data_IF_708305550912
#
_entry.id   IF_708305550912
#
_cell.length_a   1.000
_cell.length_b   1.000
_cell.length_c   1.000
_cell.angle_alpha   90.00
_cell.angle_beta   90.00
_cell.angle_gamma   90.00
#
_symmetry.space_group_name_H-M   'P 1'
#
loop_
_entity.id
_entity.type
_entity.pdbx_description
1 polymer ?
#
# COMPACT_ATOMS: atom_id res chain seq x y z
N UNK A 1 12.35 20.75 -26.24
CA UNK A 1 11.33 19.79 -26.20
C UNK A 1 10.95 19.24 -24.77
N UNK A 2 9.59 19.64 -24.18
CA UNK A 2 9.22 18.83 -23.02
C UNK A 2 9.20 17.52 -22.98
N UNK A 3 9.97 16.58 -22.70
CA UNK A 3 9.76 15.22 -22.88
C UNK A 3 8.65 14.56 -22.58
N UNK A 4 7.97 13.98 -22.99
CA UNK A 4 6.22 12.93 -23.10
C UNK A 4 6.03 12.82 -21.61
N UNK A 5 5.40 13.66 -20.43
CA UNK A 5 5.30 13.02 -19.16
C UNK A 5 5.32 11.39 -19.08
N UNK A 6 5.79 10.68 -18.34
CA UNK A 6 5.24 9.08 -17.92
C UNK A 6 4.85 8.80 -16.90
N UNK A 7 4.17 7.55 -17.19
CA UNK A 7 3.22 6.94 -16.23
C UNK A 7 3.56 5.68 -15.74
N UNK A 8 4.26 5.68 -14.34
CA UNK A 8 5.03 4.22 -14.59
C UNK A 8 3.68 3.60 -13.15
N UNK A 9 4.02 2.56 -13.13
CA UNK A 9 3.57 1.69 -11.87
C UNK A 9 3.75 0.04 -11.80
N UNK A 10 3.78 0.13 -10.10
CA UNK A 10 4.60 -0.85 -9.58
C UNK A 10 3.40 -1.84 -8.65
N UNK A 11 2.06 -3.00 -8.85
CA UNK A 11 1.26 -3.36 -8.36
C UNK A 11 1.71 -4.62 -7.75
N UNK A 12 1.13 -4.76 -6.51
CA UNK A 12 1.93 -5.90 -5.74
C UNK A 12 0.53 -6.76 -5.18
N UNK A 13 0.22 -7.95 -5.28
CA UNK A 13 -0.52 -8.67 -4.49
C UNK A 13 -0.24 -9.84 -4.47
N UNK A 14 -0.10 -10.49 -3.00
CA UNK A 14 -0.04 -11.52 -2.19
C UNK A 14 -1.00 -12.42 -1.63
N UNK A 15 -1.36 -13.01 -2.21
CA UNK A 15 -2.59 -14.10 -1.21
C UNK A 15 -1.93 -15.44 -0.52
N UNK A 16 -0.81 -15.42 -0.20
CA UNK A 16 0.02 -16.62 0.49
C UNK A 16 -0.78 -18.09 0.24
N UNK A 17 -0.89 -18.57 -1.17
CA UNK A 17 -1.77 -19.11 -1.24
C UNK A 17 -1.03 -20.66 -0.57
N UNK A 18 -1.75 -21.80 0.26
CA UNK A 18 -1.04 -22.90 0.60
C UNK A 18 -0.58 -22.91 1.92
N UNK A 19 -0.49 -21.49 2.82
CA UNK A 19 -0.09 -20.92 3.91
C UNK A 19 -1.08 -20.94 5.23
N UNK A 20 -1.20 -20.84 6.44
CA UNK A 20 -1.72 -20.93 7.37
C UNK A 20 -2.44 -19.01 7.36
N UNK A 21 -1.85 -18.50 6.38
CA UNK A 21 -2.22 -16.98 6.08
C UNK A 21 -2.72 -16.39 5.06
N UNK A 22 -3.15 -17.80 4.16
CA UNK A 22 -4.05 -17.02 3.00
C UNK A 22 -4.85 -16.45 2.90
N UNK A 23 -5.23 -15.34 1.92
CA UNK A 23 -5.58 -14.53 1.59
C UNK A 23 -6.21 -14.85 0.12
N UNK A 24 -7.40 -13.88 -0.09
CA UNK A 24 -8.03 -14.17 -1.26
C UNK A 24 -8.58 -13.48 -2.87
N UNK A 25 -8.08 -11.52 -1.88
CA UNK A 25 -8.68 -10.58 -2.34
C UNK A 25 -7.56 -10.17 -3.57
N UNK A 26 -6.55 -10.19 -2.85
CA UNK A 26 -5.20 -9.69 -3.20
C UNK A 26 -4.91 -9.42 -4.57
N UNK A 27 -5.06 -10.49 -4.97
CA UNK A 27 -4.27 -10.60 -6.85
C UNK A 27 -5.75 -9.63 -7.50
N UNK A 28 -7.15 -9.66 -6.94
CA UNK A 28 -7.52 -9.34 -7.85
C UNK A 28 -7.52 -8.02 -7.70
N UNK A 29 -7.81 -7.45 -6.38
CA UNK A 29 -7.48 -6.14 -6.02
C UNK A 29 -6.61 -5.61 -7.29
N UNK A 30 -4.96 -5.59 -7.69
CA UNK A 30 -4.19 -5.21 -8.17
C UNK A 30 -4.50 -5.35 -9.58
N UNK A 31 -5.20 -6.71 -10.59
CA UNK A 31 -5.71 -6.61 -11.36
C UNK A 31 -6.89 -5.85 -11.89
N UNK A 32 -7.75 -5.15 -11.20
CA UNK A 32 -8.41 -4.14 -10.94
C UNK A 32 -7.58 -2.76 -10.71
N UNK A 33 -7.23 -2.59 -10.58
CA UNK A 33 -6.37 -1.57 -10.59
C UNK A 33 -4.99 -1.44 -11.36
N UNK A 34 -4.76 -2.21 -12.31
CA UNK A 34 -4.13 -2.55 -13.51
C UNK A 34 -5.04 -1.38 -14.52
N UNK A 35 -6.27 -2.70 -14.53
CA UNK A 35 -6.92 -2.01 -15.72
C UNK A 35 -7.77 -0.66 -15.39
N UNK A 36 -7.90 -0.27 -14.28
CA UNK A 36 -7.87 1.27 -14.30
C UNK A 36 -7.19 2.32 -14.35
N UNK A 37 -5.86 1.77 -14.12
CA UNK A 37 -4.40 2.53 -14.83
C UNK A 37 -4.86 2.52 -16.28
N UNK A 38 -4.91 2.14 -17.10
CA UNK A 38 -5.20 1.77 -18.07
C UNK A 38 -6.22 2.48 -18.59
N UNK A 39 -7.36 2.19 -18.51
CA UNK A 39 -8.72 2.66 -18.97
C UNK A 39 -9.23 4.23 -18.52
N UNK A 40 -8.47 4.20 -17.51
CA UNK A 40 -8.97 6.29 -17.24
C UNK A 40 -7.80 7.03 -16.93
N UNK A 41 -6.74 6.70 -16.06
CA UNK A 41 -4.81 7.07 -16.37
C UNK A 41 -4.31 7.36 -17.37
N UNK A 42 -4.43 6.40 -17.82
CA UNK A 42 -3.66 6.57 -19.83
C UNK A 42 -2.40 5.93 -19.58
N UNK A 43 -2.15 5.24 -18.13
CA UNK A 43 -0.86 4.61 -18.02
C UNK A 43 -0.72 3.47 -19.19
N UNK A 44 0.57 3.28 -19.70
CA UNK A 44 0.75 2.43 -20.83
C UNK A 44 0.96 0.99 -20.46
N UNK A 45 -0.02 -0.26 -20.82
CA UNK A 45 0.80 -1.61 -19.74
C UNK A 45 2.37 -1.86 -19.79
N UNK A 46 3.06 -1.23 -20.69
CA UNK A 46 4.69 -1.61 -20.73
C UNK A 46 5.05 -0.91 -19.93
N UNK A 47 4.20 0.08 -18.85
CA UNK A 47 4.67 0.55 -17.79
C UNK A 47 4.16 0.06 -16.67
N UNK A 48 3.81 -0.91 -16.45
CA UNK A 48 2.89 -1.46 -15.50
C UNK A 48 3.60 -2.78 -14.92
N UNK A 49 4.65 -2.47 -14.06
CA UNK A 49 4.36 -4.08 -13.01
C UNK A 49 3.66 -4.72 -12.70
N UNK A 50 3.41 -5.63 -13.02
CA UNK A 50 2.47 -6.57 -11.89
C UNK A 50 3.03 -7.57 -11.32
N UNK A 51 3.51 -7.87 -10.22
CA UNK A 51 3.99 -8.96 -9.56
C UNK A 51 3.25 -9.67 -8.63
N UNK A 52 2.71 -10.70 -8.74
CA UNK A 52 1.57 -11.70 -8.07
C UNK A 52 1.77 -12.81 -7.32
N UNK A 53 1.79 -13.78 -6.24
CA UNK A 53 2.33 -15.16 -5.89
C UNK A 53 0.91 -16.19 -6.46
N UNK A 54 0.53 -15.93 -8.05
CA UNK A 54 -0.91 -17.03 -8.44
C UNK A 54 0.42 -17.89 -9.29
N UNK A 55 0.07 -18.91 -8.89
CA UNK A 55 1.20 -20.19 -9.29
C UNK A 55 0.20 -20.50 -10.64
N UNK A 56 -0.71 -19.93 -11.21
CA UNK A 56 -1.71 -20.44 -12.25
C UNK A 56 -1.06 -19.86 -13.37
N UNK A 57 0.10 -18.85 -13.26
CA UNK A 57 1.00 -17.69 -14.67
C UNK A 57 1.80 -18.58 -14.34
N UNK A 58 2.56 -19.00 -15.39
CA UNK A 58 3.54 -19.56 -15.48
C UNK A 58 5.29 -17.99 -15.66
N UNK A 59 3.88 -16.66 -16.49
CA UNK A 59 4.48 -15.34 -16.46
C UNK A 59 4.84 -14.06 -15.08
N UNK A 60 4.19 -14.92 -14.26
CA UNK A 60 4.39 -13.97 -12.85
C UNK A 60 5.45 -14.01 -12.14
N UNK A 61 5.69 -12.56 -12.05
CA UNK A 61 7.10 -12.68 -11.04
C UNK A 61 6.94 -12.84 -9.77
N UNK A 62 6.99 -13.28 -8.59
CA UNK A 62 7.19 -13.30 -7.53
C UNK A 62 7.25 -12.85 -6.31
N UNK A 63 6.08 -12.03 -6.00
CA UNK A 63 6.20 -10.20 -5.24
C UNK A 63 7.20 -10.94 -4.20
N UNK A 64 8.31 -11.57 -4.08
CA UNK A 64 9.40 -11.45 -2.80
C UNK A 64 9.74 -10.39 -2.21
N UNK A 65 10.36 -10.16 -1.48
CA UNK A 65 10.74 -8.48 -0.65
C UNK A 65 11.89 -8.30 -1.49
N UNK A 66 13.14 -8.97 -2.45
CA UNK A 66 13.96 -8.96 -3.40
C UNK A 66 13.32 -8.16 -4.43
N UNK A 67 12.39 -8.96 -5.28
CA UNK A 67 11.73 -8.46 -6.39
C UNK A 67 11.26 -7.66 -6.12
N UNK A 68 10.54 -7.25 -5.30
CA UNK A 68 9.43 -5.86 -5.26
C UNK A 68 9.98 -4.56 -5.04
N UNK A 69 11.59 -4.80 -4.28
CA UNK A 69 12.83 -3.85 -3.68
C UNK A 69 13.19 -3.15 -5.08
N UNK A 70 13.31 -4.34 -6.19
CA UNK A 70 14.15 -4.27 -7.63
C UNK A 70 12.76 -3.37 -8.05
N UNK A 71 11.56 -4.27 -8.64
CA UNK A 71 10.79 -3.21 -9.01
C UNK A 71 10.44 -1.72 -8.70
N UNK A 72 10.69 -1.39 -7.56
CA UNK A 72 10.49 -0.19 -7.40
C UNK A 72 11.65 0.85 -7.55
N UNK A 73 13.08 -0.25 -7.29
CA UNK A 73 14.04 1.06 -7.98
C UNK A 73 14.00 1.15 -9.13
N UNK A 74 13.90 -0.14 -9.93
CA UNK A 74 14.01 0.58 -12.03
C UNK A 74 12.94 1.16 -11.78
N UNK A 75 11.69 1.59 -11.24
CA UNK A 75 10.79 2.28 -11.40
C UNK A 75 10.78 3.74 -11.43
N UNK A 76 11.78 3.91 -10.32
CA UNK A 76 12.29 5.17 -9.74
C UNK A 76 13.55 5.82 -10.36
N UNK A 77 14.19 4.99 -11.12
CA UNK A 77 15.38 5.58 -11.74
C UNK A 77 15.31 5.68 -13.18
N UNK A 78 13.67 5.19 -13.19
CA UNK A 78 13.49 5.12 -15.07
C UNK A 78 12.60 6.45 -15.23
N UNK A 79 12.13 7.34 -14.04
CA UNK A 79 11.76 8.82 -13.82
C UNK A 79 12.54 9.93 -13.61
N UNK A 80 11.80 11.17 -14.18
CA UNK A 80 12.08 12.09 -15.02
C UNK A 80 11.22 12.96 -13.93
N UNK A 81 12.03 14.59 -14.20
CA UNK A 81 10.91 15.40 -13.12
C UNK A 81 9.73 15.43 -13.86
N UNK A 82 8.39 15.50 -13.15
CA UNK A 82 7.27 16.12 -14.18
C UNK A 82 6.09 14.44 -13.97
N UNK A 83 7.42 13.43 -14.38
CA UNK A 83 6.69 12.08 -13.91
C UNK A 83 5.80 11.45 -13.17
N UNK A 84 4.99 10.51 -13.07
CA UNK A 84 4.15 10.33 -11.84
C UNK A 84 4.48 8.41 -11.94
N UNK A 85 4.66 8.41 -10.75
CA UNK A 85 5.15 6.83 -10.41
C UNK A 85 3.86 6.65 -9.41
N UNK A 86 3.62 5.55 -9.50
CA UNK A 86 2.02 4.87 -8.67
C UNK A 86 2.86 3.32 -8.40
N UNK A 87 2.54 3.37 -6.66
CA UNK A 87 2.63 1.97 -6.10
C UNK A 87 1.50 1.54 -5.80
N UNK A 88 0.97 0.24 -5.54
CA UNK A 88 0.24 -0.27 -5.27
C UNK A 88 0.31 -1.73 -4.72
N UNK A 89 -0.02 -1.65 -3.13
CA UNK A 89 0.14 -3.13 -2.30
C UNK A 89 -0.82 -3.61 -1.65
N UNK A 90 -1.33 -5.03 -1.97
CA UNK A 90 -2.49 -5.69 -1.25
C UNK A 90 -1.89 -6.94 -0.94
N UNK A 91 -1.84 -7.05 0.47
CA UNK A 91 -1.55 -8.08 0.85
C UNK A 91 -1.86 -8.14 2.44
N UNK A 92 -0.75 -8.67 3.32
CA UNK A 92 -0.59 -8.77 4.94
C UNK A 92 0.35 -7.57 5.04
N UNK A 93 -0.04 -6.52 6.20
CA UNK A 93 0.96 -5.67 6.75
C UNK A 93 0.82 -6.12 8.26
N UNK A 94 2.03 -5.55 8.68
CA UNK A 94 2.34 -6.57 10.38
C UNK A 94 2.98 -5.25 11.24
N UNK A 95 3.44 -5.12 12.49
CA UNK A 95 4.03 -4.05 13.08
C UNK A 95 5.42 -4.95 13.33
N UNK A 96 6.67 -4.37 13.34
CA UNK A 96 8.03 -4.55 14.17
C UNK A 96 8.30 -3.60 15.35
N UNK A 97 8.57 -4.36 16.35
CA UNK A 97 8.76 -3.30 17.44
C UNK A 97 10.28 -3.03 17.34
N UNK A 98 10.55 -1.56 17.75
CA UNK A 98 11.73 -0.74 17.84
C UNK A 98 12.33 -1.28 18.74
N UNK A 99 13.74 -1.49 18.41
CA UNK A 99 14.60 -2.06 19.19
C UNK A 99 15.42 -1.17 19.99
N UNK A 100 14.90 0.26 20.41
CA UNK A 100 15.59 1.01 21.48
C UNK A 100 14.24 1.99 21.46
N UNK A 101 14.02 2.48 22.59
CA UNK A 101 13.17 3.56 23.29
C UNK A 101 12.03 2.96 24.67
N UNK A 102 12.25 4.17 24.84
CA UNK A 102 10.66 4.48 26.06
C UNK A 102 9.88 4.79 25.32
N UNK A 103 8.86 4.36 24.55
CA UNK A 103 7.82 4.91 23.78
C UNK A 103 7.44 3.80 22.86
N UNK A 104 5.58 3.39 22.96
CA UNK A 104 5.82 2.08 22.35
C UNK A 104 5.06 2.08 20.76
N UNK A 105 6.31 3.31 20.24
CA UNK A 105 6.03 3.27 18.81
C UNK A 105 6.47 1.87 17.77
N UNK A 106 5.75 1.50 17.06
CA UNK A 106 6.19 0.25 16.19
C UNK A 106 5.94 0.35 14.82
N UNK A 107 7.04 0.32 13.80
CA UNK A 107 7.55 0.30 13.17
C UNK A 107 6.62 -0.59 11.90
N UNK A 108 5.92 -0.17 10.67
CA UNK A 108 4.95 -0.65 10.03
C UNK A 108 6.00 -1.44 8.90
N UNK A 109 5.46 -2.59 8.56
CA UNK A 109 5.91 -3.23 7.31
C UNK A 109 5.02 -3.97 6.34
N UNK A 110 5.18 -4.33 5.14
CA UNK A 110 4.05 -4.83 4.39
C UNK A 110 5.12 -6.14 4.13
N UNK A 111 4.28 -7.23 4.04
CA UNK A 111 4.77 -8.60 4.13
C UNK A 111 4.87 -9.62 2.72
N UNK A 112 6.10 -9.00 1.80
CA UNK A 112 6.07 -10.17 0.68
C UNK A 112 5.59 -11.59 0.83
N UNK A 113 5.71 -12.70 -0.06
CA UNK A 113 4.97 -13.72 -0.61
C UNK A 113 6.50 -14.55 0.50
N UNK A 114 7.32 -14.43 0.61
CA UNK A 114 8.52 -14.63 0.98
C UNK A 114 9.01 -14.28 2.35
N UNK A 115 7.92 -13.64 2.79
CA UNK A 115 8.04 -12.83 4.19
C UNK A 115 9.40 -12.03 4.32
N UNK A 116 10.36 -11.96 3.73
CA UNK A 116 11.19 -10.54 3.35
C UNK A 116 10.79 -9.33 3.44
N UNK A 117 10.39 -8.79 5.02
CA UNK A 117 9.59 -7.44 5.07
C UNK A 117 10.35 -6.29 4.46
N UNK A 118 9.56 -5.36 3.88
CA UNK A 118 9.85 -4.24 3.53
C UNK A 118 8.95 -3.08 4.22
N UNK A 119 10.43 -2.37 5.20
CA UNK A 119 9.53 -1.35 6.27
C UNK A 119 9.71 -0.37 5.57
N UNK A 120 9.07 0.74 6.71
CA UNK A 120 9.43 2.13 6.49
C UNK A 120 10.46 2.99 6.11
N UNK A 121 11.57 2.22 6.50
CA UNK A 121 13.31 2.68 5.97
C UNK A 121 12.85 2.57 4.31
N UNK A 122 12.76 1.23 4.04
CA UNK A 122 13.08 0.65 2.65
C UNK A 122 12.21 2.02 2.05
N UNK A 123 10.85 2.59 2.27
CA UNK A 123 10.21 2.99 1.57
C UNK A 123 11.05 4.43 1.22
N UNK A 124 11.12 5.32 2.69
CA UNK A 124 12.07 6.52 2.63
C UNK A 124 13.40 6.27 1.78
N UNK A 125 13.93 5.47 1.94
CA UNK A 125 14.88 5.21 0.70
C UNK A 125 14.45 4.71 -0.53
N UNK A 126 13.32 4.86 -0.58
CA UNK A 126 13.42 4.69 -2.30
C UNK A 126 12.85 6.30 -2.56
N UNK A 127 11.83 7.02 -1.47
CA UNK A 127 11.50 8.27 -1.96
C UNK A 127 12.38 9.53 -2.31
N UNK A 128 13.42 9.15 -1.08
CA UNK A 128 14.34 10.34 -1.39
C UNK A 128 14.97 10.30 -2.95
N UNK A 129 14.91 9.08 -3.74
CA UNK A 129 15.52 8.74 -4.78
C UNK A 129 14.77 9.49 -5.87
N UNK A 130 13.59 9.54 -5.34
CA UNK A 130 12.63 10.21 -6.58
C UNK A 130 12.88 11.21 -7.14
N UNK A 131 12.78 11.65 -8.45
CA UNK A 131 13.27 13.47 -8.89
C UNK A 131 12.55 14.22 -8.59
N UNK A 132 13.34 15.41 -8.23
CA UNK A 132 12.40 16.28 -8.04
C UNK A 132 11.76 16.89 -8.57
N UNK A 133 10.00 17.20 -8.27
CA UNK A 133 9.05 17.85 -9.80
C UNK A 133 8.52 16.57 -10.31
N UNK A 134 8.56 14.85 -9.73
CA UNK A 134 7.91 13.92 -10.13
C UNK A 134 7.50 13.84 -8.79
N UNK A 135 5.95 12.92 -8.92
CA UNK A 135 5.17 12.51 -7.88
C UNK A 135 5.17 10.88 -7.75
N UNK A 136 5.23 10.88 -6.43
CA UNK A 136 5.01 9.52 -6.15
C UNK A 136 3.73 9.26 -5.09
N UNK A 137 2.91 7.77 -5.38
CA UNK A 137 1.71 7.83 -4.63
C UNK A 137 1.86 6.45 -4.30
N UNK A 138 1.65 6.01 -3.30
CA UNK A 138 1.22 4.69 -2.83
C UNK A 138 0.16 4.49 -2.14
N UNK A 139 -0.49 3.90 -2.74
CA UNK A 139 -1.68 2.73 -2.06
C UNK A 139 -1.82 1.42 -1.53
N UNK A 140 -1.40 1.26 -0.14
CA UNK A 140 -1.79 0.27 0.51
C UNK A 140 -2.85 -0.30 1.09
N UNK A 141 -3.39 -1.27 0.98
CA UNK A 141 -4.73 -2.00 1.09
C UNK A 141 -3.88 -2.93 1.94
N UNK A 142 -3.25 -2.69 2.84
CA UNK A 142 -2.79 -3.74 4.01
C UNK A 142 -2.91 -3.03 5.98
N UNK A 143 -2.98 -3.92 6.58
CA UNK A 143 -3.11 -3.09 8.24
C UNK A 143 -2.13 -2.62 8.23
N UNK A 144 -2.41 -1.57 9.06
CA UNK A 144 -0.68 -1.09 9.64
C UNK A 144 -0.12 -0.45 8.65
N UNK A 145 -0.46 0.95 7.62
CA UNK A 145 0.09 0.88 6.70
C UNK A 145 0.53 3.03 6.39
N UNK A 146 -0.01 3.35 7.56
CA UNK A 146 -0.14 4.71 7.98
C UNK A 146 1.63 5.41 8.02
N UNK A 147 2.06 4.79 8.01
CA UNK A 147 3.68 5.12 8.94
C UNK A 147 4.57 4.15 7.51
N UNK A 148 4.12 3.89 6.62
CA UNK A 148 5.16 3.45 5.49
C UNK A 148 6.23 4.41 4.83
N UNK A 149 5.45 5.67 4.75
CA UNK A 149 5.76 6.69 4.07
C UNK A 149 5.81 7.58 5.50
N UNK A 150 6.83 7.63 6.34
CA UNK A 150 7.19 7.99 7.83
C UNK A 150 7.45 9.68 7.66
N UNK A 151 6.53 10.31 7.78
CA UNK A 151 7.08 12.17 8.26
C UNK A 151 5.93 12.63 7.77
N UNK A 152 4.96 12.15 6.27
CA UNK A 152 3.90 12.53 6.09
C UNK A 152 3.12 13.15 7.31
N UNK A 153 2.59 14.25 6.96
CA UNK A 153 1.47 14.99 7.98
C UNK A 153 0.35 14.33 7.53
N UNK A 154 -0.55 13.90 8.67
CA UNK A 154 -2.01 13.21 8.76
C UNK A 154 -2.81 13.86 8.23
N UNK A 155 -3.09 13.76 6.87
CA UNK A 155 -4.42 15.21 6.22
C UNK A 155 -6.01 14.76 6.72
N UNK A 156 -6.03 13.27 7.21
CA UNK A 156 -7.49 13.37 7.74
C UNK A 156 -7.54 12.67 8.58
N UNK A 157 -7.94 13.23 9.41
CA UNK A 157 -7.84 12.75 11.17
C UNK A 157 -9.26 12.19 11.28
N UNK A 158 -9.63 11.17 12.05
CA UNK A 158 -10.90 11.16 12.58
C UNK A 158 -11.12 12.49 13.61
N UNK A 159 -12.24 13.14 12.58
CA UNK A 159 -13.74 13.78 13.66
C UNK A 159 -13.36 13.12 14.71
N UNK A 160 -13.66 13.87 15.82
CA UNK A 160 -13.93 13.30 17.29
C UNK A 160 -15.23 12.89 16.97
N UNK A 161 -15.34 11.24 16.45
CA UNK A 161 -16.65 10.73 16.76
C UNK A 161 -17.48 11.49 17.96
N UNK A 162 -18.44 12.06 18.17
CA UNK A 162 -19.46 12.09 19.05
C UNK A 162 -19.71 10.45 19.60
N UNK A 163 -19.45 9.77 20.22
CA UNK A 163 -20.19 8.42 20.65
C UNK A 163 -21.28 8.75 21.02
N UNK A 164 -22.41 8.63 20.40
CA UNK A 164 -23.61 8.16 20.29
C UNK A 164 -23.81 6.92 20.47
N UNK A 165 -24.21 6.13 21.61
CA UNK A 165 -24.44 4.80 21.89
C UNK A 165 -25.45 4.78 21.29
N UNK A 166 -25.05 3.91 19.98
CA UNK A 166 -26.18 3.16 19.41
C UNK A 166 -25.82 1.62 19.92
N UNK A 167 -26.70 0.84 20.54
CA UNK A 167 -26.27 -0.32 20.64
C UNK A 167 -26.12 -1.20 19.17
N UNK A 168 -25.22 -1.63 18.54
CA UNK A 168 -25.52 -2.11 17.58
C UNK A 168 -26.20 -4.21 18.04
N UNK A 169 -27.26 -3.85 17.12
CA UNK A 169 -28.09 -5.21 17.15
C UNK A 169 -27.26 -5.83 16.16
N UNK A 170 -27.21 -7.52 17.49
CA UNK A 170 -26.20 -8.02 16.24
C UNK A 170 -26.63 -9.05 15.04
N UNK A 171 -26.47 -8.18 14.17
CA UNK A 171 -26.62 -8.93 12.36
C UNK A 171 -25.32 -9.27 11.83
N UNK A 172 -25.01 -10.66 11.72
CA UNK A 172 -23.59 -10.98 11.19
C UNK A 172 -22.54 -10.27 10.56
N UNK A 173 -21.24 -10.51 11.31
CA UNK A 173 -20.30 -9.95 10.76
C UNK A 173 -19.44 -10.84 9.47
N UNK A 174 -19.85 -10.68 8.47
CA UNK A 174 -19.43 -11.54 7.27
C UNK A 174 -17.78 -11.63 8.00
N UNK A 175 -17.47 -12.85 7.92
CA UNK A 175 -16.02 -13.22 7.67
C UNK A 175 -15.11 -12.85 7.32
N UNK A 176 -15.03 -11.93 7.29
CA UNK A 176 -13.69 -11.08 6.44
C UNK A 176 -12.43 -11.58 7.50
N UNK A 177 -11.12 -11.73 6.48
CA UNK A 177 -10.28 -12.25 7.28
C UNK A 177 -9.57 -11.16 7.23
N UNK A 178 -8.59 -10.49 9.11
CA UNK A 178 -7.47 -9.29 8.90
C UNK A 178 -6.34 -9.58 7.87
N UNK A 179 -6.29 -8.05 6.96
CA UNK A 179 -5.16 -8.07 6.13
C UNK A 179 -3.70 -7.41 7.41
N UNK A 180 -3.77 -8.54 8.77
CA UNK A 180 -3.08 -8.29 9.72
C UNK A 180 -2.06 -9.40 10.00
N UNK A 181 -0.84 -9.40 10.24
CA UNK A 181 0.08 -10.71 10.34
C UNK A 181 0.48 -10.25 11.57
N UNK A 182 -0.08 -10.54 12.75
CA UNK A 182 0.63 -10.52 13.89
C UNK A 182 2.43 -10.78 14.02
N UNK A 183 3.29 -10.09 14.24
CA UNK A 183 4.75 -10.31 14.77
C UNK A 183 4.84 -11.66 15.26
N UNK A 184 4.61 -12.14 16.01
CA UNK A 184 4.75 -13.63 16.46
C UNK A 184 4.35 -14.56 15.54
N UNK A 185 3.81 -14.45 14.24
CA UNK A 185 3.16 -15.30 13.25
C UNK A 185 4.44 -15.11 12.07
N UNK A 186 4.86 -13.70 12.15
CA UNK A 186 6.03 -13.08 10.81
C UNK A 186 6.99 -13.95 11.27
N UNK A 187 7.49 -14.36 13.08
CA UNK A 187 8.79 -14.89 13.94
C UNK A 187 8.38 -16.42 13.81
N UNK A 188 7.07 -17.14 13.80
CA UNK A 188 6.66 -18.56 13.73
C UNK A 188 7.31 -18.87 12.24
N UNK A 189 6.95 -17.94 11.61
CA UNK A 189 7.06 -18.63 9.95
C UNK A 189 8.56 -18.98 9.73
N UNK A 190 9.30 -17.80 10.35
CA UNK A 190 10.62 -17.29 9.36
C UNK A 190 11.66 -18.49 10.29
N UNK A 191 11.34 -18.32 11.52
CA UNK A 191 11.74 -19.40 12.41
C UNK A 191 12.37 -20.81 12.10
N UNK A 192 10.81 -21.55 11.56
CA UNK A 192 10.94 -22.64 10.69
C UNK A 192 12.05 -23.14 10.02
N UNK A 193 12.06 -21.86 8.69
CA UNK A 193 13.13 -21.77 7.97
C UNK A 193 14.14 -21.29 8.06
N UNK A 194 14.73 -20.36 8.72
CA UNK A 194 16.04 -20.01 9.00
C UNK A 194 16.97 -20.84 9.69
N UNK A 195 16.87 -21.87 10.46
CA UNK A 195 17.59 -22.50 11.41
C UNK A 195 18.35 -22.29 12.58
N UNK A 196 17.42 -20.49 12.75
CA UNK A 196 17.73 -20.02 13.74
C UNK A 196 17.60 -19.96 14.93
N UNK A 197 17.61 -20.85 16.25
CA UNK A 197 17.29 -21.12 17.48
C UNK A 197 16.98 -20.16 18.64
N UNK A 198 15.60 -20.00 19.03
CA UNK A 198 15.46 -19.53 20.36
C UNK A 198 15.58 -18.00 20.15
N UNK A 199 15.77 -17.27 18.79
CA UNK A 199 15.71 -15.95 18.54
C UNK A 199 14.26 -14.99 18.71
N UNK A 200 13.64 -14.53 19.20
CA UNK A 200 12.32 -13.77 19.46
C UNK A 200 12.20 -11.94 18.64
N UNK A 201 13.66 -11.95 17.27
CA UNK A 201 14.00 -10.86 16.94
C UNK A 201 14.46 -11.31 15.71
N UNK A 202 12.59 -10.67 14.61
CA UNK A 202 12.30 -10.91 13.16
C UNK A 202 13.75 -10.84 12.38
N UNK A 203 14.54 -9.56 12.85
CA UNK A 203 15.73 -9.22 12.47
C UNK A 203 17.42 -10.43 12.21
N UNK A 204 16.99 -11.59 13.03
CA UNK A 204 17.87 -12.39 12.90
C UNK A 204 17.63 -13.57 12.20
N UNK A 205 15.95 -13.61 11.89
CA UNK A 205 16.03 -14.69 10.84
C UNK A 205 16.12 -14.19 9.59
N UNK A 206 15.72 -12.41 9.13
CA UNK A 206 15.45 -11.98 8.10
C UNK A 206 16.89 -11.98 7.30
N UNK A 207 17.99 -11.88 8.15
CA UNK A 207 19.56 -11.38 8.38
C UNK A 207 20.28 -12.79 8.10
N UNK A 208 19.60 -14.23 8.34
CA UNK A 208 19.87 -15.33 8.23
C UNK A 208 19.54 -15.91 6.75
N UNK A 209 18.37 -15.62 6.53
CA UNK A 209 17.45 -15.68 5.26
C UNK A 209 17.93 -14.65 3.92
N UNK A 210 18.06 -14.25 3.97
CA UNK A 210 17.60 -12.84 3.27
C UNK A 210 19.27 -12.22 2.89
N UNK A 211 20.05 -12.35 4.17
CA UNK A 211 21.12 -11.19 3.63
C UNK A 211 21.22 -9.87 3.72
N UNK A 212 21.85 -9.49 2.60
CA UNK A 212 21.68 -8.13 1.73
C UNK A 212 20.46 -7.36 1.65
N UNK A 213 19.42 -8.97 0.73
CA UNK A 213 18.06 -8.24 0.43
C UNK A 213 17.34 -8.34 2.06
N UNK A 214 17.15 -8.45 3.23
CA UNK A 214 16.85 -8.15 4.02
C UNK A 214 16.33 -6.62 4.26
N UNK A 215 15.77 -6.00 4.61
CA UNK A 215 15.38 -4.66 4.90
C UNK A 215 16.53 -3.99 5.73
N UNK A 216 16.93 -2.74 4.92
CA UNK A 216 18.19 -1.89 5.15
C UNK A 216 17.77 -1.60 6.75
N UNK A 217 16.72 -1.60 7.40
CA UNK A 217 16.37 -1.11 9.22
C UNK A 217 16.89 -2.32 9.98
N UNK A 218 17.48 -3.86 9.40
CA UNK A 218 17.54 -4.63 9.84
C UNK A 218 19.35 -4.46 9.66
N UNK A 219 19.63 -4.15 8.58
CA UNK A 219 20.89 -4.00 8.38
C UNK A 219 22.32 -2.90 8.93
N UNK A 220 21.52 -1.86 9.00
CA UNK A 220 22.23 -0.85 9.57
C UNK A 220 22.07 -0.16 10.98
N UNK A 221 22.22 0.58 11.64
CA UNK A 221 22.20 1.10 12.97
C UNK A 221 21.73 2.25 13.04
N UNK A 222 21.93 3.15 11.68
CA UNK A 222 21.47 4.69 11.40
C UNK A 222 20.74 4.76 11.12
N UNK A 223 19.50 5.26 11.20
CA UNK A 223 18.19 5.94 10.63
C UNK A 223 18.29 6.96 9.96
N UNK A 224 17.93 7.09 8.06
CA UNK A 224 18.35 7.97 7.66
C UNK A 224 17.75 9.58 8.57
N UNK A 225 18.09 11.01 7.96
CA UNK A 225 17.78 11.68 8.31
C UNK A 225 16.20 11.67 7.37
N UNK A 226 14.87 12.46 7.80
CA UNK A 226 13.93 12.75 7.04
C UNK A 226 13.97 13.73 5.76
N UNK A 227 13.88 13.30 4.90
CA UNK A 227 13.54 14.61 3.69
C UNK A 227 12.43 14.83 3.90
N UNK A 228 11.83 16.19 3.90
CA UNK A 228 10.36 17.12 3.90
C UNK A 228 9.52 16.80 2.77
N UNK A 229 9.21 16.37 1.76
CA UNK A 229 7.94 15.76 1.09
C UNK A 229 8.54 14.39 0.31
N UNK A 230 7.93 13.68 1.24
CA UNK A 230 8.16 11.72 0.94
C UNK A 230 7.09 11.43 -0.08
N UNK A 231 6.28 11.74 -0.53
CA UNK A 231 5.22 11.64 -1.58
C UNK A 231 3.91 11.67 -0.40
N UNK A 232 2.87 10.69 -1.48
CA UNK A 232 1.17 10.58 -1.27
C UNK A 232 1.11 9.22 -0.72
N UNK A 233 0.54 9.30 0.62
CA UNK A 233 0.16 7.95 0.69
C UNK A 233 -0.98 7.55 0.80
N UNK A 234 -1.91 6.98 0.27
CA UNK A 234 -3.47 6.22 0.89
C UNK A 234 -3.15 4.76 1.49
N UNK A 235 -3.88 4.81 3.04
CA UNK A 235 -3.99 4.05 3.67
C UNK A 235 -4.65 3.01 3.75
N UNK A 236 -4.91 1.84 3.79
CA UNK A 236 -6.83 1.60 3.71
C UNK A 236 -6.93 1.20 5.12
N UNK A 237 -6.19 1.42 5.98
CA UNK A 237 -6.82 1.85 7.30
C UNK A 237 -5.84 2.67 8.35
N UNK A 238 -6.26 3.19 9.29
CA UNK A 238 -5.46 3.76 10.48
C UNK A 238 -4.54 2.30 11.25
N UNK A 239 -3.28 3.14 11.99
CA UNK A 239 -2.16 2.53 12.31
C UNK A 239 -2.54 1.03 13.09
N UNK A 240 -3.80 1.82 14.12
CA UNK A 240 -4.34 0.62 15.38
C UNK A 240 -5.73 -0.08 14.62
N UNK A 241 -6.56 0.02 13.09
CA UNK A 241 -7.19 -0.84 13.04
C UNK A 241 -6.51 -1.78 11.61
N UNK A 242 -7.89 -2.61 11.18
CA UNK A 242 -7.57 -3.74 10.71
C UNK A 242 -8.35 -3.40 9.55
N UNK A 243 -7.70 -4.16 8.20
CA UNK A 243 -8.10 -3.95 6.68
C UNK A 243 -9.09 -5.51 6.13
N UNK A 244 -9.91 -5.46 5.92
CA UNK A 244 -10.75 -6.76 5.78
C UNK A 244 -9.98 -7.34 4.10
N UNK A 245 -9.94 -8.63 4.46
CA UNK A 245 -9.74 -9.51 3.00
C UNK A 245 -11.51 -9.94 2.79
N UNK A 246 -11.48 -9.70 1.40
CA UNK A 246 -13.13 -10.45 1.43
C UNK A 246 -13.15 -11.16 0.16
N UNK A 247 -13.46 -12.59 -0.56
CA UNK A 247 -13.58 -13.03 -1.29
C UNK A 247 -14.35 -12.95 -2.50
N UNK A 248 -13.97 -12.86 -3.41
CA UNK A 248 -15.15 -12.45 -4.69
C UNK A 248 -15.82 -13.63 -4.87
N UNK A 249 -15.88 -14.73 -4.38
CA UNK A 249 -16.98 -16.10 -4.67
C UNK A 249 -18.05 -15.98 -3.50
N UNK A 250 -18.07 -15.10 -2.45
CA UNK A 250 -19.65 -15.05 -1.74
C UNK A 250 -20.39 -14.28 -2.88
N UNK A 251 -21.09 -15.45 -2.90
CA UNK A 251 -22.62 -14.86 -3.98
C UNK A 251 -23.77 -14.25 -2.81
N UNK A 252 -23.52 -12.71 -3.31
CA UNK A 252 -24.38 -11.50 -2.96
C UNK A 252 -24.33 -11.01 -3.99
N UNK A 253 -25.71 -11.13 -4.97
CA UNK A 253 -26.44 -10.48 -5.65
C UNK A 253 -25.45 -9.11 -6.44
N UNK A 254 -24.99 -9.20 -6.88
CA UNK A 254 -23.99 -8.04 -7.84
C UNK A 254 -22.79 -7.72 -7.82
N UNK A 255 -22.07 -8.57 -8.57
CA UNK A 255 -20.60 -8.54 -8.98
C UNK A 255 -19.44 -8.28 -7.90
N UNK A 256 -19.26 -9.18 -6.87
CA UNK A 256 -18.15 -9.10 -5.71
C UNK A 256 -17.23 -8.63 -6.35
N UNK A 257 -16.98 -7.42 -5.93
CA UNK A 257 -15.91 -6.58 -6.02
C UNK A 257 -15.57 -6.47 -4.50
N UNK A 258 -14.85 -6.66 -3.99
CA UNK A 258 -14.12 -6.82 -2.39
C UNK A 258 -12.92 -5.74 -3.35
N UNK A 259 -13.18 -5.15 -4.09
CA UNK A 259 -12.16 -4.35 -4.32
C UNK A 259 -11.48 -3.58 -3.24
N UNK A 260 -10.16 -3.17 -3.17
CA UNK A 260 -10.02 -1.84 -2.01
C UNK A 260 -10.81 -0.65 -2.43
N UNK A 261 -11.06 0.08 -1.20
CA UNK A 261 -11.74 1.20 -1.18
C UNK A 261 -11.72 2.00 -2.33
N UNK A 262 -10.16 2.25 -2.38
CA UNK A 262 -9.65 3.34 -3.86
C UNK A 262 -10.07 2.62 -4.96
N UNK A 263 -9.67 1.37 -5.46
CA UNK A 263 -10.33 0.81 -6.86
C UNK A 263 -12.38 1.08 -7.05
N UNK A 264 -12.84 1.29 -5.68
CA UNK A 264 -14.44 1.21 -5.63
C UNK A 264 -14.80 2.53 -5.66
N UNK A 265 -13.87 3.93 -5.00
CA UNK A 265 -14.65 4.73 -5.17
C UNK A 265 -14.20 5.28 -6.79
N UNK A 266 -13.10 4.87 -7.19
CA UNK A 266 -12.57 5.32 -9.09
C UNK A 266 -14.05 4.93 -9.80
N UNK A 267 -13.92 3.75 -9.58
CA UNK A 267 -14.71 3.06 -10.44
C UNK A 267 -16.37 3.85 -10.16
N UNK A 268 -17.09 3.90 -8.80
CA UNK A 268 -18.15 4.95 -9.02
C UNK A 268 -18.09 6.22 -9.52
N UNK A 269 -17.21 6.87 -9.20
CA UNK A 269 -16.81 8.74 -9.62
C UNK A 269 -16.01 9.07 -11.15
N UNK A 270 -16.59 9.05 -12.24
CA UNK A 270 -15.48 8.74 -13.75
C UNK A 270 -14.77 10.16 -13.51
N UNK A 271 -15.24 11.50 -12.77
CA UNK A 271 -15.02 12.76 -12.97
C UNK A 271 -13.39 12.88 -11.74
N UNK A 272 -12.65 13.22 -12.40
CA UNK A 272 -11.13 13.71 -11.89
C UNK A 272 -11.60 13.90 -10.46
N UNK A 273 -11.06 13.09 -9.41
CA UNK A 273 -10.96 13.36 -7.73
C UNK A 273 -9.53 13.91 -7.32
N UNK A 274 -10.10 14.82 -6.03
CA UNK A 274 -8.34 15.00 -5.13
C UNK A 274 -7.95 13.61 -4.44
N UNK A 275 -6.93 13.81 -4.16
CA UNK A 275 -6.58 12.49 -2.87
C UNK A 275 -7.42 13.11 -1.87
N UNK A 276 -7.85 13.98 -1.14
CA UNK A 276 -8.84 13.87 -0.11
C UNK A 276 -9.83 13.39 -0.26
N UNK A 277 -10.37 13.80 -1.61
CA UNK A 277 -11.96 13.30 -2.17
C UNK A 277 -11.76 11.37 -2.07
N UNK A 278 -10.91 10.85 -2.77
CA UNK A 278 -10.58 9.50 -3.09
C UNK A 278 -10.34 8.82 -1.28
N UNK A 279 -10.07 9.38 -0.60
CA UNK A 279 -10.21 9.06 0.66
C UNK A 279 -11.35 9.35 0.92
N UNK A 280 -11.82 10.13 1.48
CA UNK A 280 -13.06 10.66 2.33
C UNK A 280 -14.71 9.79 1.75
N UNK A 281 -14.59 9.81 0.47
CA UNK A 281 -15.45 9.00 -0.20
C UNK A 281 -15.22 7.39 0.12
N UNK A 282 -13.74 6.94 -0.30
CA UNK A 282 -13.68 5.76 0.69
C UNK A 282 -14.62 5.05 1.94
N UNK A 283 -14.00 6.22 2.90
CA UNK A 283 -14.79 6.17 3.94
C UNK A 283 -16.00 5.96 4.01
N UNK A 284 -16.83 6.70 3.37
CA UNK A 284 -17.84 6.99 3.15
C UNK A 284 -18.48 5.59 2.48
N UNK A 285 -17.99 4.77 1.52
CA UNK A 285 -18.72 3.37 0.91
C UNK A 285 -17.86 2.95 1.98
N UNK A 286 -17.10 2.62 2.58
CA UNK A 286 -16.79 1.21 3.54
C UNK A 286 -17.53 1.33 5.03
N UNK A 287 -17.85 2.04 5.06
CA UNK A 287 -19.33 2.80 6.47
C UNK A 287 -20.61 1.95 6.00
N UNK A 288 -20.40 2.88 4.47
CA UNK A 288 -22.32 1.92 4.07
C UNK A 288 -22.12 0.64 3.56
N UNK A 289 -21.10 0.08 3.60
CA UNK A 289 -20.90 -2.04 3.74
C UNK A 289 -20.66 -2.29 4.86
N UNK A 290 -21.02 -1.39 5.72
CA UNK A 290 -20.69 -1.79 7.01
C UNK A 290 -19.29 -2.48 8.00
N UNK A 291 -18.29 -1.85 7.22
CA UNK A 291 -16.84 -1.75 7.41
C UNK A 291 -16.32 -1.09 8.52
N UNK A 292 -15.94 -1.13 9.66
CA UNK A 292 -15.46 -0.65 10.81
C UNK A 292 -13.53 0.52 9.96
N UNK A 293 -13.38 0.15 9.23
CA UNK A 293 -11.81 0.54 8.25
C UNK A 293 -11.99 1.52 8.30
N UNK A 294 -10.83 3.06 8.69
CA UNK A 294 -10.84 4.26 8.29
C UNK A 294 -9.51 4.30 7.48
N UNK A 295 -9.52 4.57 5.75
CA UNK A 295 -8.73 4.89 5.00
C UNK A 295 -8.25 6.53 5.17
N UNK A 296 -7.02 6.35 5.25
CA UNK A 296 -5.74 7.61 5.72
C UNK A 296 -5.29 8.47 4.45
N UNK A 297 -5.11 9.31 4.68
CA UNK A 297 -3.91 10.32 3.84
C UNK A 297 -2.80 10.98 4.55
N UNK A 298 -2.11 10.55 3.96
CA UNK A 298 -0.75 10.52 4.45
C UNK A 298 0.15 11.88 3.57
N UNK A 299 0.28 13.41 3.35
CA UNK A 299 1.26 13.83 2.52
C UNK A 299 1.31 15.38 2.92
N UNK A 300 2.49 15.93 1.76
CA UNK A 300 2.35 17.25 2.19
C UNK A 300 0.91 18.66 2.12
N UNK A 301 0.94 19.24 2.70
CA UNK A 301 -0.38 20.42 2.72
C UNK A 301 -0.57 20.01 1.24
N UNK A 302 0.32 20.63 0.22
CA UNK A 302 0.61 21.17 -1.21
C UNK A 302 -0.27 19.85 -1.85
N UNK A 303 0.25 18.46 -1.49
CA UNK A 303 -0.63 17.60 -2.33
C UNK A 303 -2.32 16.69 -2.12
N UNK A 304 -2.78 17.62 -0.79
CA UNK A 304 -3.95 17.01 -0.05
C UNK A 304 -5.19 17.29 -0.86
N UNK A 305 -5.23 18.07 -1.84
CA UNK A 305 -5.90 18.64 -2.51
C UNK A 305 -5.82 18.58 -4.16
N UNK A 306 -4.38 18.04 -4.56
CA UNK A 306 -3.74 17.77 -5.71
C UNK A 306 -5.04 16.26 -6.00
N UNK A 307 -4.94 16.60 -7.61
CA UNK A 307 -5.76 15.83 -8.36
C UNK A 307 -5.13 14.51 -8.15
N UNK A 308 -6.05 13.08 -7.97
CA UNK A 308 -5.55 11.99 -7.49
C UNK A 308 -4.78 11.52 -8.88
N UNK A 309 -3.71 10.82 -9.30
CA UNK A 309 -3.00 10.48 -10.49
C UNK A 309 -3.39 11.30 -11.89
N UNK A 310 -4.14 11.95 -11.93
CA UNK A 310 -4.54 13.31 -12.71
C UNK A 310 -3.29 14.15 -13.16
N UNK A 311 -2.91 14.12 -15.02
CA UNK A 311 -2.46 14.73 -15.49
C UNK A 311 -3.01 16.35 -14.81
N UNK A 312 -2.87 17.63 -14.65
CA UNK A 312 -3.44 18.76 -14.84
C UNK A 312 -3.09 19.17 -16.13
N UNK A 313 -4.50 19.31 -17.08
CA UNK A 313 -4.34 19.81 -18.44
C UNK A 313 -4.31 21.18 -18.09
N UNK A 314 -3.05 21.56 -18.83
CA UNK A 314 -2.77 22.65 -18.99
C UNK A 314 -4.07 23.20 -19.61
N UNK A 315 -4.32 24.80 -18.83
CA UNK A 315 -5.98 25.21 -19.30
C UNK A 315 -5.29 25.99 -20.72
N UNK A 316 -6.24 25.02 -21.81
CA UNK A 316 -6.06 25.39 -23.00
C UNK A 316 -5.90 26.82 -23.51
N UNK A 317 -4.92 27.18 -23.87
CA UNK A 317 -4.54 28.49 -23.68
C UNK A 317 -5.94 29.54 -24.59
N UNK A 318 -6.39 30.68 -24.35
CA UNK A 318 -7.21 31.32 -24.87
C UNK A 318 -6.70 31.87 -26.26
N UNK A 319 -7.59 31.17 -27.41
CA UNK A 319 -7.08 32.06 -28.77
C UNK A 319 -7.07 33.55 -28.37
N UNK A 320 -6.22 34.47 -28.64
CA UNK A 320 -6.23 36.13 -28.56
C UNK A 320 -7.03 36.15 -29.20
N UNK A 321 -8.30 37.45 -29.24
CA UNK A 321 -8.92 37.38 -29.98
C UNK A 321 -8.31 38.99 -30.75
#
# INVERSE_FOLDING_TARGET
MEGKKQLLATLVGCNYAGTPHELRGCINDVLAMRDTLVARFGFAPGDITVLTDDDRSAAAVLPTGANIKRALADMVARAAPGDVLFFHYSGHGTLVPHRRGHGARQDEAIVPCDFNLITDVDFRQLVDRVPQGATFTMVSDSCHSGGLIDQEKEQIVLSTVVTDDLAVDGTTTRAARARFLPYAAVVGHLSGASGVDASHHVADHLLALFGADASAKFRHHDTPTPSPDGGILLSGCQTDETSADVAADDEAADGGKACGAVQAVLAAHPAPLSNREVVSRGRELLREQGFEQHPCLYCSDANVDAPFLCQQEEPAAIPAL
#
